data_IF_635941462931
#
_entry.id   IF_635941462931
#
_cell.length_a   1.000
_cell.length_b   1.000
_cell.length_c   1.000
_cell.angle_alpha   90.00
_cell.angle_beta   90.00
_cell.angle_gamma   90.00
#
_symmetry.space_group_name_H-M   'P 1'
#
loop_
_entity.id
_entity.type
_entity.pdbx_description
1 polymer ?
#
# COMPACT_ATOMS: atom_id res chain seq x y z
N UNK A 1 -30.36 -8.96 22.90
CA UNK A 1 -29.69 -9.74 21.94
C UNK A 1 -30.05 -9.73 20.62
N UNK A 2 -29.27 -9.44 19.82
CA UNK A 2 -27.71 -10.38 19.22
C UNK A 2 -26.71 -8.70 19.66
N UNK A 3 -25.51 -9.63 20.36
CA UNK A 3 -24.41 -9.07 20.13
C UNK A 3 -23.24 -9.80 19.64
N UNK A 4 -23.56 -10.27 18.41
CA UNK A 4 -22.52 -10.80 17.70
C UNK A 4 -22.01 -10.51 16.37
N UNK A 5 -22.98 -10.55 15.84
CA UNK A 5 -22.54 -10.57 14.20
C UNK A 5 -21.95 -9.11 13.44
N UNK A 6 -22.55 -7.97 14.02
CA UNK A 6 -21.91 -7.03 13.56
C UNK A 6 -20.87 -6.69 13.37
N UNK A 7 -19.61 -7.46 13.88
CA UNK A 7 -18.42 -6.86 13.88
C UNK A 7 -17.38 -7.72 13.27
N UNK A 8 -17.72 -9.06 13.08
CA UNK A 8 -17.27 -9.31 11.32
C UNK A 8 -17.31 -8.95 10.19
N UNK A 9 -18.42 -8.21 9.83
CA UNK A 9 -18.56 -7.61 9.07
C UNK A 9 -17.29 -6.45 8.36
N UNK A 10 -16.55 -5.90 9.60
CA UNK A 10 -15.69 -4.66 9.16
C UNK A 10 -14.18 -4.99 8.88
N UNK A 11 -14.09 -5.82 8.78
CA UNK A 11 -12.86 -6.37 7.88
C UNK A 11 -13.50 -7.18 6.45
N UNK A 12 -14.15 -7.42 6.89
CA UNK A 12 -14.54 -7.29 4.93
C UNK A 12 -14.63 -6.73 4.23
N UNK A 13 -15.12 -5.69 4.47
CA UNK A 13 -14.97 -3.84 4.27
C UNK A 13 -13.70 -3.89 3.68
N UNK A 14 -12.61 -3.82 4.30
CA UNK A 14 -11.05 -3.67 4.24
C UNK A 14 -10.70 -4.03 3.24
N UNK A 15 -11.19 -6.11 3.18
CA UNK A 15 -10.46 -6.56 2.53
C UNK A 15 -11.49 -6.31 0.77
N UNK A 16 -12.86 -6.23 0.75
CA UNK A 16 -13.22 -5.86 -0.39
C UNK A 16 -13.33 -4.28 -0.91
N UNK A 17 -12.79 -3.12 -0.07
CA UNK A 17 -12.02 -2.30 -0.91
C UNK A 17 -10.51 -2.18 -1.27
N UNK A 18 -10.06 -2.82 -0.50
CA UNK A 18 -8.66 -3.74 -1.35
C UNK A 18 -8.37 -4.41 -2.45
N UNK A 19 -9.76 -5.00 -2.62
CA UNK A 19 -10.29 -5.86 -3.95
C UNK A 19 -10.34 -4.89 -5.37
N UNK A 20 -11.53 -4.44 -4.53
CA UNK A 20 -12.45 -2.92 -5.64
C UNK A 20 -10.84 -2.18 -6.17
N UNK A 21 -10.12 -1.68 -5.73
CA UNK A 21 -9.06 -0.70 -5.81
C UNK A 21 -7.88 -1.60 -6.64
N UNK A 22 -7.58 -3.10 -6.07
CA UNK A 22 -6.27 -3.74 -6.74
C UNK A 22 -6.89 -4.53 -8.10
N UNK A 23 -8.07 -4.88 -8.35
CA UNK A 23 -9.17 -5.91 -8.98
C UNK A 23 -8.83 -5.32 -10.50
N UNK A 24 -9.74 -4.11 -10.87
CA UNK A 24 -9.81 -3.90 -11.93
C UNK A 24 -8.60 -3.25 -13.04
N UNK A 25 -8.41 -3.63 -14.08
CA UNK A 25 -7.71 -3.16 -15.17
C UNK A 25 -8.10 -2.00 -15.73
N UNK A 26 -7.37 -1.11 -16.09
CA UNK A 26 -7.58 0.23 -16.50
C UNK A 26 -9.27 0.44 -17.71
N UNK A 27 -10.23 -0.73 -17.19
CA UNK A 27 -11.11 -0.06 -18.21
C UNK A 27 -12.26 0.88 -17.78
N UNK A 28 -12.38 2.05 -18.19
CA UNK A 28 -13.69 2.70 -17.94
C UNK A 28 -15.37 2.24 -18.32
N UNK A 29 -16.08 2.65 -17.45
CA UNK A 29 -17.39 2.36 -17.60
C UNK A 29 -18.01 3.86 -17.89
N UNK A 30 -18.37 4.14 -18.63
CA UNK A 30 -19.42 5.29 -18.93
C UNK A 30 -18.70 6.52 -19.05
N UNK A 31 -17.30 6.39 -19.14
CA UNK A 31 -15.93 7.64 -19.46
C UNK A 31 -15.67 7.55 -17.88
N UNK A 32 -15.99 6.76 -16.57
CA UNK A 32 -15.67 7.27 -15.55
C UNK A 32 -14.36 5.32 -15.27
N UNK A 33 -13.10 5.48 -14.61
CA UNK A 33 -12.14 4.73 -14.43
C UNK A 33 -13.43 3.57 -13.73
N UNK A 34 -13.60 2.29 -14.03
CA UNK A 34 -14.53 1.38 -12.86
C UNK A 34 -14.21 1.27 -11.80
N UNK A 35 -13.00 1.45 -11.87
CA UNK A 35 -12.35 1.35 -10.35
C UNK A 35 -12.32 2.51 -9.15
N UNK A 36 -13.06 3.58 -9.80
CA UNK A 36 -14.01 4.85 -9.22
C UNK A 36 -15.40 4.51 -8.61
N UNK A 37 -15.88 3.54 -9.45
CA UNK A 37 -17.20 3.51 -9.35
C UNK A 37 -16.99 2.06 -8.25
N UNK A 38 -16.54 1.23 -8.46
CA UNK A 38 -16.41 -0.19 -7.59
C UNK A 38 -15.68 0.67 -5.83
N UNK A 39 -15.26 1.80 -6.10
CA UNK A 39 -14.27 1.82 -4.67
C UNK A 39 -15.40 2.91 -4.02
N UNK A 40 -16.10 3.69 -4.76
CA UNK A 40 -16.86 4.71 -4.20
C UNK A 40 -18.17 3.91 -3.21
N UNK A 41 -19.25 2.79 -4.10
CA UNK A 41 -19.84 1.72 -3.17
C UNK A 41 -19.14 1.61 -1.97
N UNK A 42 -18.42 0.59 -1.98
CA UNK A 42 -17.41 0.23 -0.35
C UNK A 42 -16.79 1.14 0.29
N UNK A 43 -16.33 2.51 -0.06
CA UNK A 43 -16.36 3.40 0.45
C UNK A 43 -17.18 4.52 1.57
N UNK A 44 -17.87 4.54 0.52
CA UNK A 44 -19.48 5.07 0.88
C UNK A 44 -20.04 3.65 2.22
N UNK A 45 -19.96 2.65 2.12
CA UNK A 45 -20.51 1.84 3.19
C UNK A 45 -19.57 2.21 4.63
N UNK A 46 -18.08 2.37 4.29
CA UNK A 46 -17.48 2.42 5.13
C UNK A 46 -17.86 3.65 6.01
N UNK A 47 -17.94 5.19 4.91
CA UNK A 47 -18.26 6.34 5.62
C UNK A 47 -20.15 6.07 6.83
N UNK A 48 -20.75 4.99 6.30
CA UNK A 48 -22.03 5.34 6.76
C UNK A 48 -21.52 4.26 8.02
N UNK A 49 -20.97 3.55 8.04
CA UNK A 49 -21.02 2.32 9.45
C UNK A 49 -19.75 3.45 10.51
N UNK A 50 -18.89 4.47 9.89
CA UNK A 50 -18.53 5.26 10.52
C UNK A 50 -19.21 6.14 11.29
N UNK A 51 -20.74 6.34 11.16
CA UNK A 51 -21.00 6.94 11.15
C UNK A 51 -21.32 8.84 11.03
N UNK A 52 -20.42 8.98 9.93
CA UNK A 52 -19.97 10.06 9.16
C UNK A 52 -18.87 10.79 9.98
N UNK A 53 -18.28 10.08 11.02
CA UNK A 53 -17.12 10.53 11.98
C UNK A 53 -15.95 10.08 11.13
N UNK A 54 -14.94 11.42 11.20
CA UNK A 54 -13.64 11.41 10.61
C UNK A 54 -12.57 11.30 11.21
N UNK A 55 -11.69 10.84 11.17
CA UNK A 55 -10.35 11.16 12.17
C UNK A 55 -9.40 12.85 11.79
N UNK A 56 -9.13 13.36 12.95
CA UNK A 56 -8.47 14.64 12.46
C UNK A 56 -7.03 14.45 12.11
N UNK A 57 -6.61 13.55 12.37
CA UNK A 57 -5.35 13.57 11.42
C UNK A 57 -4.88 13.38 9.72
N UNK A 58 -6.40 12.54 9.39
CA UNK A 58 -6.68 12.39 8.01
C UNK A 58 -6.84 13.72 7.70
N UNK A 59 -7.52 14.32 7.83
CA UNK A 59 -8.07 15.78 7.56
C UNK A 59 -7.04 16.73 7.08
N UNK A 60 -6.18 16.89 8.30
CA UNK A 60 -4.73 17.57 8.84
C UNK A 60 -3.76 16.92 7.05
N UNK A 61 -3.39 15.26 7.38
CA UNK A 61 -2.82 15.40 6.07
C UNK A 61 -3.27 16.05 4.79
N UNK A 62 -4.20 15.40 4.66
CA UNK A 62 -5.48 15.62 3.42
C UNK A 62 -5.24 17.39 2.98
N UNK A 63 -4.90 18.09 4.05
CA UNK A 63 -4.87 19.39 3.89
C UNK A 63 -3.27 20.09 3.33
N UNK A 64 -2.86 19.56 4.21
CA UNK A 64 -1.27 20.15 3.83
C UNK A 64 -0.96 18.98 2.26
N UNK A 65 -1.03 18.49 1.96
CA UNK A 65 -1.11 17.61 0.89
C UNK A 65 -1.47 18.63 -0.09
N UNK A 66 -2.75 19.06 -0.38
CA UNK A 66 -3.77 19.21 -1.04
C UNK A 66 -2.82 20.83 -1.07
N UNK A 67 -2.81 21.76 0.15
CA UNK A 67 -2.10 23.00 -0.06
C UNK A 67 -0.51 22.71 -0.28
N UNK A 68 0.34 21.69 -0.29
CA UNK A 68 1.24 21.35 -1.49
C UNK A 68 1.09 21.38 -2.95
N UNK A 69 -0.12 21.27 -3.30
CA UNK A 69 -0.20 21.31 -4.75
C UNK A 69 -0.25 22.56 -5.65
N UNK A 70 -0.82 23.96 -4.78
CA UNK A 70 -1.27 25.35 -4.58
C UNK A 70 0.06 25.85 -5.43
N UNK A 71 1.26 26.14 -5.65
CA UNK A 71 2.07 26.79 -6.14
C UNK A 71 2.22 25.86 -7.55
N UNK A 72 1.87 24.64 -7.75
CA UNK A 72 2.12 24.24 -9.29
C UNK A 72 0.93 24.50 -9.63
N UNK A 73 -0.67 24.13 -9.25
CA UNK A 73 -2.24 24.24 -9.45
C UNK A 73 -1.90 25.97 -9.89
N UNK A 74 -1.24 27.18 -9.03
CA UNK A 74 -1.58 28.14 -9.65
C UNK A 74 -0.31 28.57 -10.60
N UNK A 75 0.90 28.39 -11.08
CA UNK A 75 1.53 28.29 -12.30
C UNK A 75 0.82 27.31 -13.71
N UNK A 76 0.23 25.63 -13.26
CA UNK A 76 -0.09 25.38 -14.58
C UNK A 76 -1.71 26.16 -14.67
N UNK A 77 -2.59 27.03 -14.00
CA UNK A 77 -3.63 27.97 -14.24
C UNK A 77 -2.69 28.85 -14.79
N UNK A 78 -2.13 29.46 -15.14
CA UNK A 78 -1.84 31.00 -16.21
C UNK A 78 -1.13 30.06 -17.28
N UNK A 79 -0.54 28.86 -17.34
CA UNK A 79 -0.32 28.55 -18.16
C UNK A 79 -1.70 27.59 -18.93
N UNK A 80 -2.93 27.70 -19.09
CA UNK A 80 -4.04 27.31 -19.09
C UNK A 80 -4.21 25.29 -19.46
N UNK A 81 -3.43 24.66 -18.53
CA UNK A 81 -2.72 23.44 -18.10
C UNK A 81 -4.00 22.74 -17.23
N UNK A 82 -4.51 23.24 -16.55
CA UNK A 82 -5.50 22.37 -15.55
C UNK A 82 -6.44 21.69 -16.19
N UNK A 83 -6.13 19.96 -16.35
CA UNK A 83 -7.61 18.95 -16.33
C UNK A 83 -8.65 19.10 -15.63
N UNK A 84 -9.51 19.34 -15.80
CA UNK A 84 -10.78 19.37 -14.19
C UNK A 84 -10.80 17.69 -14.01
N UNK A 85 -10.83 17.00 -14.92
CA UNK A 85 -11.40 15.55 -14.49
C UNK A 85 -10.17 15.23 -13.69
N UNK A 86 -8.41 15.40 -13.84
CA UNK A 86 -7.43 14.89 -13.30
C UNK A 86 -7.73 15.11 -11.70
N UNK A 87 -8.33 16.99 -11.96
CA UNK A 87 -8.41 17.69 -10.37
C UNK A 87 -9.48 17.03 -9.91
N UNK A 88 -10.63 16.40 -10.61
CA UNK A 88 -11.72 16.09 -9.65
C UNK A 88 -11.39 14.92 -8.83
N UNK A 89 -10.27 13.63 -9.90
CA UNK A 89 -10.16 12.72 -9.35
C UNK A 89 -8.98 12.72 -8.59
N UNK A 90 -8.12 13.59 -8.10
CA UNK A 90 -7.40 13.97 -6.58
C UNK A 90 -8.17 14.18 -5.43
N UNK A 91 -9.39 14.88 -5.88
CA UNK A 91 -10.25 15.37 -4.62
C UNK A 91 -11.19 13.95 -4.04
N UNK A 92 -12.11 13.35 -5.41
CA UNK A 92 -12.43 11.96 -4.99
C UNK A 92 -11.66 11.09 -4.13
N UNK A 93 -10.12 10.49 -4.80
CA UNK A 93 -9.55 9.59 -4.39
C UNK A 93 -8.22 10.35 -2.47
N UNK A 94 -8.39 11.65 -2.71
CA UNK A 94 -8.30 11.99 -1.07
C UNK A 94 -9.47 11.70 -0.34
N UNK A 95 -10.56 11.74 -0.46
CA UNK A 95 -11.38 11.43 0.37
C UNK A 95 -11.67 9.98 0.62
N UNK A 96 -11.67 9.17 -0.35
CA UNK A 96 -11.44 8.24 -0.19
C UNK A 96 -10.11 8.12 1.36
N UNK A 97 -8.73 8.47 0.83
CA UNK A 97 -8.04 8.46 1.45
C UNK A 97 -8.83 8.75 3.26
N UNK A 98 -9.09 9.90 3.18
CA UNK A 98 -9.91 10.33 4.57
C UNK A 98 -10.46 9.04 5.06
N UNK A 99 -11.57 8.19 4.34
CA UNK A 99 -12.25 7.55 5.10
C UNK A 99 -12.03 6.22 5.17
N UNK A 100 -11.31 5.62 3.75
CA UNK A 100 -10.21 4.75 4.47
C UNK A 100 -9.37 4.73 5.84
N UNK A 101 -8.28 5.53 5.98
CA UNK A 101 -7.87 5.43 6.89
C UNK A 101 -8.68 5.95 8.51
N UNK A 102 -9.11 6.82 8.42
CA UNK A 102 -10.46 6.86 9.72
C UNK A 102 -11.33 5.36 9.77
N UNK A 103 -11.59 4.90 8.85
CA UNK A 103 -12.57 3.58 8.76
C UNK A 103 -11.26 2.44 9.64
N UNK A 104 -10.17 1.74 8.90
CA UNK A 104 -9.04 0.96 9.13
C UNK A 104 -8.43 1.67 10.55
N UNK A 105 -8.11 2.46 11.02
CA UNK A 105 -8.05 3.23 12.45
C UNK A 105 -8.96 2.64 13.40
N UNK A 106 -9.97 3.28 13.34
CA UNK A 106 -11.08 2.78 14.39
C UNK A 106 -11.46 1.56 14.29
N UNK A 107 -11.25 0.55 13.12
CA UNK A 107 -11.42 -0.94 13.26
C UNK A 107 -10.42 -1.35 14.34
N UNK A 108 -8.81 -0.90 13.93
CA UNK A 108 -7.96 -1.24 14.66
C UNK A 108 -7.79 -0.90 16.37
N UNK A 109 -8.48 0.20 16.28
CA UNK A 109 -8.73 0.50 17.77
C UNK A 109 -9.98 0.14 18.55
N UNK A 110 -10.86 -0.64 17.89
CA UNK A 110 -11.74 -1.29 18.40
C UNK A 110 -11.13 -2.77 19.39
N UNK A 111 -11.30 -2.50 20.36
CA UNK A 111 -10.66 -3.71 21.51
C UNK A 111 -12.04 -5.18 20.96
N UNK A 112 -12.96 -4.88 20.39
CA UNK A 112 -13.32 -5.85 19.84
C UNK A 112 -13.56 -7.08 18.87
N UNK A 113 -12.40 -6.48 18.13
CA UNK A 113 -12.01 -7.74 17.56
C UNK A 113 -11.09 -8.56 18.26
N UNK A 114 -11.85 -10.38 17.97
CA UNK A 114 -11.31 -11.53 18.21
C UNK A 114 -10.04 -11.45 17.19
N UNK A 115 -8.53 -11.09 17.54
CA UNK A 115 -7.57 -10.83 16.48
C UNK A 115 -6.86 -12.28 16.15
N UNK A 116 -7.54 -13.23 16.36
CA UNK A 116 -7.46 -14.58 15.99
C UNK A 116 -8.41 -15.00 15.05
N UNK A 117 -10.08 -14.52 15.02
CA UNK A 117 -10.93 -14.37 13.96
C UNK A 117 -10.21 -13.86 12.99
N UNK A 118 -9.56 -12.37 12.72
CA UNK A 118 -8.87 -11.50 11.88
C UNK A 118 -7.78 -12.51 10.79
N UNK A 119 -7.22 -12.98 12.27
CA UNK A 119 -6.19 -13.64 11.43
C UNK A 119 -6.37 -14.87 11.04
N UNK A 120 -7.65 -15.64 10.90
CA UNK A 120 -7.89 -16.88 10.59
C UNK A 120 -8.53 -16.37 9.25
N UNK A 121 -9.16 -15.14 9.05
CA UNK A 121 -9.66 -15.21 7.82
C UNK A 121 -8.95 -14.47 6.96
N UNK A 122 -7.96 -13.89 7.19
CA UNK A 122 -6.67 -13.47 6.22
C UNK A 122 -5.93 -14.61 5.86
N UNK A 123 -5.79 -15.64 6.74
CA UNK A 123 -5.39 -16.81 6.12
C UNK A 123 -5.98 -18.05 5.56
N UNK A 124 -7.38 -17.83 5.52
CA UNK A 124 -8.37 -18.46 5.00
C UNK A 124 -8.51 -17.59 3.26
N UNK A 125 -8.55 -16.25 3.02
CA UNK A 125 -8.08 -15.84 1.71
C UNK A 125 -7.08 -16.00 1.67
N UNK A 126 -5.81 -15.94 2.48
CA UNK A 126 -4.40 -16.46 1.26
C UNK A 126 -4.83 -17.86 0.48
N UNK A 127 -5.52 -18.85 1.61
CA UNK A 127 -6.05 -20.44 0.83
C UNK A 127 -6.36 -20.44 -0.32
N UNK A 128 -7.79 -19.41 -0.28
CA UNK A 128 -8.45 -19.37 -1.30
C UNK A 128 -8.18 -18.65 -2.51
N UNK A 129 -6.67 -18.17 -2.53
CA UNK A 129 -6.65 -17.42 -3.65
C UNK A 129 -5.55 -18.09 -3.90
N UNK A 130 -4.64 -18.88 -3.20
CA UNK A 130 -4.02 -19.88 -3.61
C UNK A 130 -4.60 -21.43 -4.80
N UNK A 131 -5.67 -21.75 -3.85
CA UNK A 131 -6.73 -22.65 -4.31
C UNK A 131 -7.03 -22.50 -5.88
N UNK A 132 -7.60 -21.67 -5.97
CA UNK A 132 -7.99 -20.19 -6.79
C UNK A 132 -7.39 -20.74 -8.08
N UNK A 133 -6.13 -19.74 -7.85
CA UNK A 133 -4.82 -19.62 -8.80
C UNK A 133 -4.90 -21.07 -9.12
N UNK A 134 -4.28 -22.19 -8.27
CA UNK A 134 -4.18 -23.16 -8.47
C UNK A 134 -5.25 -24.13 -9.43
N UNK A 135 -5.96 -23.82 -9.61
CA UNK A 135 -7.32 -24.08 -10.86
C UNK A 135 -7.82 -23.48 -11.60
N UNK A 136 -7.21 -21.76 -11.15
CA UNK A 136 -6.57 -21.53 -12.99
C UNK A 136 -5.73 -22.01 -14.30
N UNK A 137 -4.80 -22.13 -13.37
CA UNK A 137 -3.34 -23.46 -13.75
C UNK A 137 -3.66 -24.64 -14.50
N UNK A 138 -4.92 -24.95 -13.92
CA UNK A 138 -5.34 -26.81 -14.01
C UNK A 138 -5.86 -26.52 -14.88
N UNK A 139 -6.95 -25.43 -15.78
CA UNK A 139 -8.07 -25.36 -16.25
C UNK A 139 -7.26 -23.96 -17.34
N UNK A 140 -5.76 -23.69 -17.98
CA UNK A 140 -5.52 -22.79 -18.08
C UNK A 140 -6.71 -22.36 -19.62
N UNK A 141 -6.39 -23.34 -20.74
CA UNK A 141 -6.95 -23.10 -21.77
C UNK A 141 -8.30 -22.75 -21.72
N UNK A 142 -9.26 -23.11 -20.71
CA UNK A 142 -10.69 -23.07 -21.06
C UNK A 142 -11.00 -21.51 -20.21
N UNK A 143 -9.95 -21.06 -19.25
CA UNK A 143 -9.87 -19.68 -18.66
C UNK A 143 -9.82 -18.47 -19.95
N UNK A 144 -8.46 -19.25 -20.77
CA UNK A 144 -8.31 -18.15 -21.95
C UNK A 144 -9.12 -18.28 -23.47
N UNK A 145 -9.90 -19.06 -23.38
CA UNK A 145 -11.05 -19.67 -24.16
C UNK A 145 -12.37 -18.60 -23.46
N UNK A 146 -12.78 -18.89 -22.31
CA UNK A 146 -13.83 -17.82 -21.71
C UNK A 146 -13.30 -16.25 -22.25
N UNK A 147 -11.75 -16.06 -21.49
CA UNK A 147 -11.87 -14.50 -21.80
C UNK A 147 -12.06 -14.01 -22.87
N UNK A 148 -11.45 -14.82 -24.28
CA UNK A 148 -11.47 -14.48 -25.40
C UNK A 148 -12.90 -14.28 -26.12
N UNK A 149 -13.61 -15.31 -25.46
CA UNK A 149 -15.17 -15.49 -25.73
C UNK A 149 -16.07 -13.83 -24.80
N UNK A 150 -15.52 -13.59 -23.91
CA UNK A 150 -15.89 -12.77 -23.55
C UNK A 150 -15.69 -10.97 -24.11
N UNK A 151 -14.10 -10.74 -24.35
CA UNK A 151 -13.62 -9.78 -24.70
C UNK A 151 -13.67 -9.70 -26.52
N UNK A 152 -13.94 -10.85 -26.93
CA UNK A 152 -13.67 -10.63 -28.32
C UNK A 152 -12.38 -10.88 -29.39
N UNK A 153 -11.25 -10.56 -28.15
CA UNK A 153 -10.32 -10.85 -28.65
C UNK A 153 -9.11 -11.87 -28.56
N UNK A 154 -8.41 -12.55 -29.59
CA UNK A 154 -7.43 -13.53 -28.80
C UNK A 154 -6.36 -13.30 -27.75
N UNK A 155 -6.92 -13.96 -26.85
CA UNK A 155 -5.66 -13.27 -25.59
C UNK A 155 -4.75 -14.44 -25.44
N UNK A 156 -3.98 -14.27 -26.03
CA UNK A 156 -2.64 -14.68 -25.90
C UNK A 156 -1.99 -14.59 -24.12
N UNK A 157 -3.01 -15.36 -22.97
CA UNK A 157 -2.90 -15.55 -21.59
C UNK A 157 -1.28 -15.79 -21.65
N UNK A 158 -0.60 -15.07 -21.02
CA UNK A 158 1.05 -14.91 -20.09
C UNK A 158 1.02 -15.89 -19.28
N UNK A 159 0.21 -16.55 -19.13
CA UNK A 159 0.01 -17.39 -17.12
C UNK A 159 1.38 -18.09 -16.73
N UNK A 160 2.06 -18.80 -17.65
CA UNK A 160 3.42 -19.20 -17.45
C UNK A 160 4.43 -18.43 -17.28
N UNK A 161 4.71 -16.74 -17.91
CA UNK A 161 5.52 -15.92 -17.98
C UNK A 161 4.97 -15.60 -16.84
N UNK A 162 3.95 -14.74 -16.48
CA UNK A 162 3.42 -14.41 -15.05
C UNK A 162 3.97 -15.06 -13.86
N UNK A 163 3.59 -16.27 -13.90
CA UNK A 163 4.10 -17.05 -12.90
C UNK A 163 6.02 -17.42 -12.90
N UNK A 164 6.57 -17.59 -14.14
CA UNK A 164 8.28 -17.76 -13.61
C UNK A 164 8.72 -16.02 -13.30
N UNK A 165 8.27 -14.73 -13.83
CA UNK A 165 8.88 -13.47 -13.77
C UNK A 165 8.00 -12.90 -12.01
N UNK A 166 6.65 -13.24 -12.25
CA UNK A 166 5.70 -12.51 -11.04
C UNK A 166 5.35 -13.72 -9.42
N UNK A 167 6.28 -14.97 -9.97
CA UNK A 167 6.10 -15.74 -8.62
C UNK A 167 4.82 -16.71 -8.62
N UNK A 168 3.89 -17.35 -8.16
CA UNK A 168 2.95 -18.12 -7.95
C UNK A 168 1.63 -17.26 -8.73
N UNK A 169 1.23 -18.12 -9.90
CA UNK A 169 0.32 -17.75 -10.86
C UNK A 169 -0.34 -16.82 -9.78
N UNK A 170 -1.27 -15.55 -10.58
CA UNK A 170 -2.48 -15.02 -9.79
C UNK A 170 -3.70 -15.50 -10.78
N UNK A 171 -4.89 -15.17 -9.68
CA UNK A 171 -6.59 -15.16 -9.97
C UNK A 171 -6.53 -14.36 -11.66
N UNK A 172 -6.35 -14.72 -12.95
CA UNK A 172 -6.21 -14.20 -13.49
C UNK A 172 -7.77 -13.43 -13.93
N UNK A 173 -8.79 -14.08 -13.85
CA UNK A 173 -10.40 -13.65 -13.88
C UNK A 173 -10.46 -12.42 -12.67
N UNK A 174 -9.32 -12.05 -11.62
CA UNK A 174 -10.01 -11.12 -10.59
C UNK A 174 -8.96 -10.23 -10.38
N UNK A 175 -7.66 -10.32 -10.63
CA UNK A 175 -6.84 -9.85 -10.89
C UNK A 175 -6.20 -9.27 -12.52
N UNK A 176 -6.11 -7.80 -13.05
CA UNK A 176 -5.54 -7.63 -14.19
C UNK A 176 -4.15 -7.61 -14.50
N UNK A 177 -3.18 -7.32 -13.51
CA UNK A 177 -1.32 -7.79 -13.46
C UNK A 177 -1.57 -8.31 -11.84
N UNK A 178 0.00 -9.21 -12.06
CA UNK A 178 0.32 -9.55 -11.45
C UNK A 178 1.23 -8.93 -9.79
N UNK A 179 1.51 -7.57 -10.47
CA UNK A 179 1.37 -6.45 -9.07
C UNK A 179 0.45 -6.26 -8.68
N UNK A 180 -0.55 -6.18 -9.37
CA UNK A 180 -1.52 -5.81 -8.22
C UNK A 180 -1.99 -7.05 -7.38
N UNK A 181 -1.93 -8.28 -7.90
CA UNK A 181 -2.16 -9.30 -6.97
C UNK A 181 -1.72 -9.00 -5.57
N UNK A 182 -0.25 -8.95 -5.79
CA UNK A 182 1.09 -8.66 -4.96
C UNK A 182 0.43 -7.93 -3.70
N UNK A 183 0.23 -6.60 -4.62
CA UNK A 183 -0.45 -5.40 -3.65
C UNK A 183 -1.38 -5.72 -2.60
N UNK A 184 -2.43 -6.55 -2.93
CA UNK A 184 -3.49 -7.19 -2.28
C UNK A 184 -2.54 -7.72 -1.02
N UNK A 185 -2.10 -9.03 -1.60
CA UNK A 185 -1.86 -10.02 -0.56
C UNK A 185 -0.97 -8.84 0.72
N UNK A 186 -0.23 -8.02 0.11
CA UNK A 186 1.00 -6.94 0.89
C UNK A 186 -0.07 -6.45 2.03
N UNK A 187 -1.34 -5.43 1.41
CA UNK A 187 -2.10 -5.29 2.83
C UNK A 187 -2.31 -6.30 3.29
N UNK A 188 -2.85 -7.67 3.51
CA UNK A 188 -3.60 -8.77 3.66
C UNK A 188 -2.37 -9.21 4.97
N UNK A 189 -0.75 -8.96 4.63
CA UNK A 189 -0.07 -9.94 5.28
C UNK A 189 0.34 -8.40 6.46
N UNK A 190 0.27 -7.38 6.10
CA UNK A 190 0.15 -6.31 7.35
C UNK A 190 -0.99 -6.05 8.39
N UNK A 191 -1.66 -6.57 7.80
CA UNK A 191 -3.25 -6.77 9.20
C UNK A 191 -2.92 -7.77 9.74
N UNK A 192 -2.56 -8.78 9.38
CA UNK A 192 -2.19 -10.39 9.61
C UNK A 192 -0.95 -10.00 11.20
N UNK A 193 0.02 -8.91 10.60
CA UNK A 193 1.19 -8.73 11.33
C UNK A 193 0.96 -8.13 12.32
N UNK A 194 0.25 -7.22 12.33
CA UNK A 194 -0.04 -6.64 13.65
C UNK A 194 -1.60 -6.94 14.61
N UNK A 195 -2.11 -8.03 14.00
CA UNK A 195 -3.22 -9.07 15.23
C UNK A 195 -2.32 -10.13 15.35
N UNK A 196 -1.45 -10.58 14.83
CA UNK A 196 -0.90 -11.88 14.98
C UNK A 196 0.38 -12.24 15.95
N UNK A 197 0.49 -12.13 17.73
CA UNK A 197 1.87 -11.89 18.76
C UNK A 197 3.09 -13.00 18.39
N UNK A 198 2.62 -14.50 16.96
CA UNK A 198 3.74 -15.73 16.74
C UNK A 198 4.80 -14.81 16.14
N UNK A 199 6.05 -14.88 16.04
CA UNK A 199 7.39 -14.39 15.79
C UNK A 199 7.25 -15.41 14.57
N UNK A 200 7.39 -16.55 15.18
CA UNK A 200 8.07 -17.46 14.04
C UNK A 200 6.69 -17.77 12.76
N UNK A 201 5.57 -17.53 13.22
CA UNK A 201 4.55 -17.69 12.49
C UNK A 201 4.35 -16.55 11.49
N UNK A 202 4.99 -15.14 11.65
CA UNK A 202 5.23 -13.97 11.15
C UNK A 202 6.30 -14.25 9.87
N UNK A 203 7.19 -14.92 10.40
CA UNK A 203 8.52 -15.29 9.54
C UNK A 203 7.52 -16.06 8.23
N UNK A 204 7.22 -17.29 9.01
CA UNK A 204 6.84 -18.23 8.23
C UNK A 204 5.41 -17.92 7.03
N UNK A 205 4.71 -16.79 7.18
CA UNK A 205 3.84 -15.76 6.32
C UNK A 205 4.43 -15.19 5.36
N UNK A 206 5.78 -14.13 5.83
CA UNK A 206 6.42 -13.51 5.26
C UNK A 206 7.32 -14.48 4.05
N UNK A 207 7.80 -15.48 4.59
CA UNK A 207 8.18 -16.51 3.53
C UNK A 207 6.85 -17.13 2.25
N UNK A 208 5.79 -17.40 3.01
CA UNK A 208 4.87 -17.77 2.19
C UNK A 208 4.64 -16.91 1.10
N UNK A 209 4.49 -15.47 1.15
CA UNK A 209 4.12 -14.28 0.71
C UNK A 209 5.14 -13.93 -0.47
N UNK A 210 6.73 -14.37 0.13
CA UNK A 210 7.96 -14.27 -0.85
C UNK A 210 7.49 -15.44 -1.78
N UNK A 211 7.32 -16.54 -1.36
CA UNK A 211 6.92 -17.80 -2.20
C UNK A 211 5.65 -16.97 -3.74
N UNK A 212 4.71 -16.97 -3.07
CA UNK A 212 4.05 -16.43 -4.10
C UNK A 212 3.65 -15.21 -4.63
N UNK A 213 4.59 -14.49 -3.85
CA UNK A 213 4.78 -13.00 -5.11
C UNK A 213 6.71 -12.65 -5.28
N UNK A 214 6.87 -13.30 -6.95
CA UNK A 214 8.44 -13.00 -6.79
C UNK A 214 8.21 -11.35 -7.30
N UNK A 215 7.50 -10.34 -6.66
CA UNK A 215 7.55 -8.78 -7.02
C UNK A 215 7.92 -7.93 -5.89
N UNK A 216 8.66 -7.27 -6.51
CA UNK A 216 9.43 -5.96 -5.52
C UNK A 216 8.22 -5.26 -4.20
N UNK A 217 6.98 -5.86 -4.67
CA UNK A 217 5.78 -5.20 -3.99
C UNK A 217 6.33 -5.11 -2.70
N UNK A 218 6.60 -6.37 -2.29
CA UNK A 218 7.47 -6.84 -0.98
C UNK A 218 7.76 -5.51 0.02
N UNK A 219 8.50 -4.42 -0.88
CA UNK A 219 9.02 -3.05 -0.33
C UNK A 219 7.72 -2.46 0.11
N UNK A 220 6.74 -2.58 -0.68
CA UNK A 220 5.50 -0.94 -0.04
C UNK A 220 5.20 -2.04 1.29
N UNK A 221 5.60 -3.45 1.95
CA UNK A 221 5.37 -3.97 3.26
C UNK A 221 6.14 -3.09 4.08
N UNK A 222 7.29 -3.37 3.43
CA UNK A 222 8.44 -3.61 4.36
C UNK A 222 8.17 -2.64 5.59
N UNK A 223 7.96 -0.89 5.35
CA UNK A 223 7.73 0.16 6.59
C UNK A 223 7.12 -0.58 7.63
N UNK A 224 6.28 -1.46 7.48
CA UNK A 224 4.89 -1.95 8.63
C UNK A 224 5.97 -3.23 9.19
N UNK A 225 6.34 -4.08 7.93
CA UNK A 225 6.53 -4.87 8.90
C UNK A 225 8.41 -4.75 9.68
N UNK A 226 9.25 -3.69 9.01
CA UNK A 226 10.09 -3.12 10.01
C UNK A 226 9.66 -2.52 11.85
N UNK A 227 8.54 -1.98 11.33
CA UNK A 227 7.88 -1.46 12.75
C UNK A 227 7.32 -2.08 13.61
N UNK A 228 6.61 -3.11 12.84
CA UNK A 228 6.41 -4.88 14.01
C UNK A 228 7.52 -5.44 14.54
N UNK A 229 8.01 -5.74 13.57
CA UNK A 229 9.73 -6.11 14.28
C UNK A 229 10.31 -5.20 15.30
N UNK A 230 10.48 -4.00 14.99
CA UNK A 230 11.42 -3.74 15.70
C UNK A 230 10.16 -3.11 17.39
N UNK A 231 9.20 -3.48 16.88
CA UNK A 231 8.04 -2.94 18.21
C UNK A 231 8.49 -4.52 19.47
N UNK A 232 8.15 -5.75 18.49
CA UNK A 232 7.87 -6.68 18.96
C UNK A 232 9.45 -7.31 19.94
N UNK A 233 10.64 -6.77 18.87
CA UNK A 233 11.80 -6.89 19.89
C UNK A 233 12.25 -6.27 21.20
N UNK A 234 11.78 -5.47 21.51
CA UNK A 234 11.71 -4.18 22.52
C UNK A 234 10.53 -5.07 23.66
N UNK A 235 9.64 -5.84 23.18
CA UNK A 235 8.54 -6.10 24.16
C UNK A 235 9.11 -7.77 25.14
N UNK A 236 10.67 -8.06 24.34
CA UNK A 236 11.10 -9.60 25.00
C UNK A 236 11.01 -9.14 26.95
N UNK A 237 10.85 -9.76 27.67
CA UNK A 237 11.23 -9.99 28.90
C UNK A 237 12.58 -10.78 29.04
N UNK A 238 13.65 -10.04 29.06
CA UNK A 238 15.08 -10.84 29.72
C UNK A 238 16.24 -11.02 28.78
N UNK A 239 17.28 -10.40 29.35
CA UNK A 239 18.33 -10.10 28.40
C UNK A 239 19.37 -11.60 27.35
N UNK A 240 18.60 -12.81 27.85
CA UNK A 240 18.79 -13.89 27.26
C UNK A 240 18.07 -14.09 25.87
N UNK A 241 16.79 -14.14 26.13
CA UNK A 241 15.72 -13.88 25.31
C UNK A 241 15.55 -13.23 24.17
N UNK A 242 16.24 -11.92 24.34
CA UNK A 242 16.27 -10.71 23.72
C UNK A 242 17.68 -11.52 22.85
N UNK A 243 18.75 -11.57 23.09
CA UNK A 243 19.83 -11.79 22.05
C UNK A 243 19.80 -12.95 21.09
N UNK A 244 18.99 -14.08 21.58
CA UNK A 244 18.25 -15.22 20.50
C UNK A 244 17.34 -14.77 19.48
N UNK A 245 16.41 -13.71 19.91
CA UNK A 245 15.50 -13.24 19.02
C UNK A 245 15.58 -12.53 17.92
N UNK A 246 16.42 -11.49 18.70
CA UNK A 246 17.82 -10.84 18.09
C UNK A 246 18.54 -11.83 16.91
N UNK A 247 18.77 -12.73 17.09
CA UNK A 247 19.60 -13.58 16.35
C UNK A 247 19.00 -14.24 15.34
N UNK A 248 17.51 -14.71 15.80
CA UNK A 248 16.71 -15.79 15.20
C UNK A 248 16.15 -14.48 13.96
N UNK A 249 15.47 -13.19 14.27
CA UNK A 249 15.20 -12.18 13.71
C UNK A 249 16.34 -11.67 12.38
N UNK A 250 17.51 -11.48 13.08
CA UNK A 250 18.40 -10.95 12.27
C UNK A 250 18.72 -11.95 10.82
N UNK A 251 19.36 -13.26 11.55
CA UNK A 251 19.06 -14.79 10.15
C UNK A 251 17.80 -14.61 9.84
N UNK A 252 16.66 -14.68 9.91
CA UNK A 252 15.35 -14.42 9.72
C UNK A 252 15.69 -13.84 8.40
N UNK A 253 15.61 -12.40 8.94
CA UNK A 253 15.26 -11.08 7.95
C UNK A 253 16.50 -11.04 6.73
N UNK A 254 17.88 -11.51 6.64
CA UNK A 254 19.31 -11.57 6.09
C UNK A 254 18.46 -12.99 5.18
N UNK A 255 18.03 -14.22 5.49
CA UNK A 255 17.57 -15.53 5.00
C UNK A 255 16.41 -14.78 3.93
N UNK A 256 15.55 -14.34 4.59
CA UNK A 256 14.14 -13.27 3.84
C UNK A 256 14.71 -12.55 2.52
N UNK A 257 15.89 -11.55 2.89
CA UNK A 257 16.08 -10.39 2.13
C UNK A 257 17.55 -11.27 1.22
N UNK A 258 18.49 -12.52 1.04
CA UNK A 258 19.16 -13.08 0.78
C UNK A 258 17.96 -13.76 -0.63
N UNK A 259 17.08 -14.52 0.37
CA UNK A 259 16.36 -15.45 -0.99
C UNK A 259 15.05 -14.28 -1.43
N UNK A 260 14.91 -13.17 -1.20
CA UNK A 260 14.44 -12.43 -2.27
C UNK A 260 15.22 -11.34 -3.37
N UNK A 261 16.23 -11.21 -3.14
CA UNK A 261 17.25 -11.12 -3.89
C UNK A 261 17.63 -12.12 -5.04
N UNK A 262 17.83 -13.05 -4.43
CA UNK A 262 18.00 -14.21 -5.37
C UNK A 262 16.73 -14.73 -6.06
N UNK A 263 15.32 -14.74 -5.27
CA UNK A 263 14.29 -14.60 -6.04
C UNK A 263 14.05 -13.59 -7.35
N UNK A 264 15.04 -12.65 -7.11
CA UNK A 264 14.61 -11.20 -8.08
C UNK A 264 16.02 -11.22 -8.74
N UNK A 265 16.40 -12.33 -8.52
CA UNK A 265 18.46 -12.18 -9.62
C UNK A 265 18.11 -11.61 -10.67
N UNK A 266 17.39 -12.49 -11.66
CA UNK A 266 17.00 -12.67 -13.54
C UNK A 266 16.77 -11.27 -13.63
N UNK A 267 15.84 -10.45 -12.76
CA UNK A 267 15.25 -8.75 -12.97
C UNK A 267 16.16 -8.34 -12.77
N UNK A 268 16.80 -8.24 -11.50
CA UNK A 268 17.92 -7.56 -11.27
C UNK A 268 19.51 -6.80 -11.97
N UNK A 269 19.66 -8.26 -12.87
CA UNK A 269 20.45 -8.69 -14.01
C UNK A 269 20.04 -7.85 -15.23
N UNK A 270 18.44 -8.12 -15.38
CA UNK A 270 17.74 -7.15 -16.69
C UNK A 270 17.80 -6.13 -16.36
N UNK A 271 17.59 -5.32 -15.21
CA UNK A 271 17.79 -3.91 -14.96
C UNK A 271 18.55 -3.72 -15.28
N UNK A 272 19.89 -4.09 -14.63
CA UNK A 272 21.44 -3.51 -14.35
C UNK A 272 21.89 -3.50 -16.08
N UNK A 273 21.18 -4.50 -16.91
CA UNK A 273 21.66 -4.56 -18.45
C UNK A 273 20.71 -3.43 -19.01
N UNK A 274 19.98 -2.93 -18.78
CA UNK A 274 18.53 -2.19 -19.22
C UNK A 274 17.58 -2.63 -20.05
N UNK A 275 17.51 -3.92 -20.27
CA UNK A 275 16.46 -4.97 -20.67
C UNK A 275 15.28 -4.75 -20.05
N UNK A 276 15.00 -4.82 -18.75
CA UNK A 276 13.71 -4.60 -18.12
C UNK A 276 13.13 -3.67 -18.38
N UNK A 277 12.60 -3.82 -19.54
CA UNK A 277 11.27 -2.94 -19.93
C UNK A 277 9.85 -2.29 -19.12
N UNK A 278 10.16 -2.70 -18.64
CA UNK A 278 8.79 -2.63 -17.36
C UNK A 278 9.35 -1.61 -16.48
N UNK A 279 10.52 -2.02 -15.57
CA UNK A 279 11.23 -1.03 -14.65
C UNK A 279 11.60 0.31 -15.38
N UNK A 280 12.28 0.25 -16.64
CA UNK A 280 12.69 1.46 -17.36
C UNK A 280 11.17 2.35 -17.39
N UNK A 281 10.04 1.86 -18.28
CA UNK A 281 8.90 2.65 -18.15
C UNK A 281 8.34 3.48 -16.63
N UNK A 282 8.32 2.42 -15.39
CA UNK A 282 7.63 2.26 -14.43
C UNK A 282 8.72 3.86 -13.80
N UNK A 283 10.12 3.65 -13.78
CA UNK A 283 10.69 4.24 -12.61
C UNK A 283 12.14 5.26 -13.54
N UNK A 284 12.48 4.55 -14.50
CA UNK A 284 13.88 4.94 -15.22
C UNK A 284 12.97 6.47 -16.07
N UNK A 285 12.21 6.35 -17.08
CA UNK A 285 11.85 7.55 -17.61
C UNK A 285 11.25 8.34 -16.64
N UNK A 286 10.07 8.44 -15.82
CA UNK A 286 10.21 9.46 -14.86
C UNK A 286 10.58 10.26 -14.26
N UNK A 287 12.08 9.64 -13.73
CA UNK A 287 13.06 10.15 -13.44
C UNK A 287 13.99 10.90 -14.09
N UNK A 288 14.23 9.89 -15.66
CA UNK A 288 14.88 11.02 -16.51
C UNK A 288 14.08 12.01 -17.10
N UNK A 289 12.36 12.23 -17.14
CA UNK A 289 12.36 13.31 -17.71
C UNK A 289 12.18 14.42 -16.35
N UNK A 290 12.68 14.10 -15.18
CA UNK A 290 12.61 14.75 -13.80
C UNK A 290 13.92 15.57 -14.11
N UNK A 291 15.09 14.95 -14.75
CA UNK A 291 16.16 15.48 -14.81
C UNK A 291 16.15 16.05 -16.37
N UNK A 292 15.98 15.62 -17.16
CA UNK A 292 15.93 16.48 -18.80
C UNK A 292 15.13 17.10 -19.21
N UNK A 293 13.52 16.93 -18.60
CA UNK A 293 12.67 17.66 -19.56
C UNK A 293 11.71 18.32 -18.56
N UNK A 294 12.12 18.74 -17.08
CA UNK A 294 11.23 19.37 -16.22
C UNK A 294 11.21 20.37 -16.33
N UNK A 295 10.26 21.20 -16.51
CA UNK A 295 10.26 22.24 -17.22
C UNK A 295 10.00 23.64 -16.02
N UNK A 296 9.23 23.18 -15.00
CA UNK A 296 9.42 23.67 -13.65
C UNK A 296 9.23 23.09 -12.95
N UNK A 297 11.32 22.91 -12.21
CA UNK A 297 10.97 22.53 -10.68
C UNK A 297 10.98 22.86 -9.58
N UNK A 298 10.87 24.59 -9.36
CA UNK A 298 10.72 25.21 -8.56
C UNK A 298 9.15 25.07 -7.62
N UNK A 299 8.40 25.34 -8.93
CA UNK A 299 6.84 25.40 -9.26
C UNK A 299 5.92 23.78 -8.91
N UNK A 300 6.83 23.55 -9.78
CA UNK A 300 5.76 21.52 -10.33
C UNK A 300 4.95 22.15 -11.36
N UNK A 301 4.47 21.08 -11.50
CA UNK A 301 3.55 20.51 -12.84
C UNK A 301 2.03 20.59 -12.37
N UNK A 302 1.78 21.00 -11.08
CA UNK A 302 0.60 21.04 -10.76
C UNK A 302 -0.31 19.75 -10.42
N UNK A 303 -1.62 19.71 -10.43
CA UNK A 303 -2.65 18.26 -10.63
C UNK A 303 -2.41 17.11 -11.62
N UNK A 304 -1.65 17.98 -13.19
CA UNK A 304 -1.99 17.36 -14.59
C UNK A 304 -0.34 16.64 -14.90
N UNK A 305 1.04 15.95 -14.18
CA UNK A 305 1.80 16.17 -14.45
C UNK A 305 1.87 14.04 -15.17
N UNK A 306 0.64 13.67 -15.21
CA UNK A 306 0.80 12.33 -15.13
C UNK A 306 1.22 12.40 -17.15
N UNK A 307 -0.22 13.66 -17.85
CA UNK A 307 0.06 13.74 -19.43
C UNK A 307 1.79 13.83 -19.84
N UNK A 308 1.88 14.64 -19.44
CA UNK A 308 3.77 15.42 -19.93
C UNK A 308 4.45 14.22 -19.80
N UNK A 309 4.60 12.97 -18.48
CA UNK A 309 5.48 12.26 -18.06
C UNK A 309 5.21 10.97 -18.74
N UNK A 310 3.83 10.83 -19.06
CA UNK A 310 3.41 9.34 -19.92
C UNK A 310 4.26 9.92 -21.87
N UNK A 311 3.72 10.95 -21.88
CA UNK A 311 4.27 11.28 -23.62
C UNK A 311 5.21 11.14 -23.54
N UNK A 312 6.66 11.58 -22.25
CA UNK A 312 7.88 11.64 -22.27
C UNK A 312 8.11 10.20 -22.50
N UNK A 313 7.76 9.29 -21.49
CA UNK A 313 7.93 8.02 -21.47
C UNK A 313 7.53 6.61 -22.44
N UNK A 314 6.92 7.14 -23.33
CA UNK A 314 6.32 6.63 -24.21
C UNK A 314 6.99 6.88 -25.44
N UNK A 315 7.39 8.50 -25.19
CA UNK A 315 8.44 8.24 -26.69
C UNK A 315 9.51 7.92 -26.58
N UNK A 316 9.99 7.65 -25.38
CA UNK A 316 11.46 6.82 -24.83
C UNK A 316 11.42 5.79 -25.14
N UNK A 317 10.45 4.85 -24.58
CA UNK A 317 9.62 3.29 -24.75
C UNK A 317 9.78 3.27 -26.10
N UNK A 318 9.71 4.01 -26.95
CA UNK A 318 9.61 4.01 -28.55
C UNK A 318 10.56 3.84 -29.11
N UNK A 319 11.70 5.20 -28.84
CA UNK A 319 12.70 5.28 -29.38
C UNK A 319 13.54 4.13 -29.00
N UNK A 320 14.07 3.76 -27.92
CA UNK A 320 14.38 2.67 -27.31
C UNK A 320 13.95 1.04 -27.95
N UNK A 321 13.16 1.06 -28.98
CA UNK A 321 12.74 -0.11 -29.51
C UNK A 321 12.43 -1.43 -29.23
N UNK A 322 12.26 -0.79 -27.57
CA UNK A 322 11.58 -1.90 -26.74
C UNK A 322 9.95 -2.29 -27.40
N UNK A 323 10.24 -3.52 -28.10
CA UNK A 323 8.47 -4.23 -28.30
C UNK A 323 7.31 -3.45 -28.48
N UNK A 324 7.13 -2.71 -29.13
CA UNK A 324 6.09 -2.06 -30.20
C UNK A 324 4.78 -2.98 -30.21
N UNK A 325 5.59 -4.01 -30.02
CA UNK A 325 4.13 -5.83 -30.32
C UNK A 325 3.95 -5.44 -29.22
N UNK A 326 4.41 -5.15 -28.20
CA UNK A 326 3.40 -4.76 -26.73
C UNK A 326 2.48 -4.44 -26.31
N UNK A 327 2.28 -3.11 -27.20
CA UNK A 327 1.72 -2.02 -26.97
C UNK A 327 0.45 -2.52 -27.75
N UNK A 328 -0.56 -2.75 -26.77
CA UNK A 328 -1.88 -2.76 -27.73
C UNK A 328 -2.63 -1.46 -27.64
N UNK A 329 -3.05 -1.27 -29.00
CA UNK A 329 -3.54 0.26 -29.22
C UNK A 329 -4.26 1.41 -28.33
N UNK A 330 -4.58 0.52 -27.09
CA UNK A 330 -5.12 1.56 -25.42
C UNK A 330 -4.16 1.56 -24.83
N UNK A 331 -2.55 0.87 -24.61
CA UNK A 331 -1.95 0.75 -23.97
C UNK A 331 -1.02 1.91 -22.84
N UNK A 332 -1.48 2.65 -22.04
CA UNK A 332 -0.82 3.48 -21.26
C UNK A 332 0.24 2.85 -20.54
N UNK A 333 1.63 3.25 -20.55
CA UNK A 333 2.69 2.52 -20.00
C UNK A 333 2.24 3.34 -18.12
N UNK A 334 2.11 1.98 -17.34
CA UNK A 334 2.00 2.38 -16.13
C UNK A 334 3.21 2.64 -15.40
N UNK A 335 3.06 4.34 -15.29
CA UNK A 335 4.20 4.82 -14.32
C UNK A 335 3.72 4.79 -12.82
N UNK A 336 4.93 4.94 -12.71
CA UNK A 336 5.04 5.13 -10.79
C UNK A 336 4.33 6.09 -10.55
N UNK A 337 3.60 6.38 -9.15
CA UNK A 337 2.92 7.67 -9.01
C UNK A 337 3.90 8.81 -7.81
N UNK A 338 5.00 7.89 -7.25
CA UNK A 338 5.89 8.56 -6.35
C UNK A 338 6.63 10.01 -7.05
N UNK A 339 7.35 9.69 -8.23
CA UNK A 339 8.34 10.61 -9.10
C UNK A 339 7.12 11.67 -9.62
N UNK A 340 6.29 11.17 -10.00
CA UNK A 340 5.03 12.04 -10.63
C UNK A 340 4.48 13.04 -9.67
N UNK A 341 3.96 12.34 -8.21
CA UNK A 341 3.66 13.51 -7.27
C UNK A 341 5.11 14.36 -6.87
N UNK A 342 6.09 13.76 -6.91
CA UNK A 342 7.77 15.37 -6.92
C UNK A 342 7.35 15.91 -7.71
N UNK A 343 6.83 15.88 -9.21
CA UNK A 343 7.13 16.37 -10.33
C UNK A 343 5.92 17.40 -10.38
N UNK A 344 4.77 17.08 -9.83
CA UNK A 344 3.55 17.37 -10.12
C UNK A 344 3.54 19.05 -8.79
N UNK A 345 4.63 18.43 -7.51
CA UNK A 345 4.42 19.53 -6.57
C UNK A 345 5.46 20.52 -6.12
N UNK A 346 6.78 19.81 -7.27
CA UNK A 346 8.00 20.63 -7.17
C UNK A 346 8.70 20.94 -6.43
N UNK A 347 10.01 21.99 -5.74
CA UNK A 347 10.57 22.28 -4.59
C UNK A 347 9.76 22.71 -3.41
N UNK A 348 8.79 23.76 -4.01
CA UNK A 348 8.22 24.19 -2.78
C UNK A 348 6.98 23.51 -2.33
N UNK A 349 6.55 22.61 -3.64
CA UNK A 349 4.97 21.79 -2.75
C UNK A 349 6.03 20.69 -1.99
N UNK A 350 6.98 19.88 -2.26
CA UNK A 350 7.55 18.96 -1.31
C UNK A 350 8.02 19.73 -0.14
N UNK A 351 8.95 21.17 -0.07
CA UNK A 351 8.95 21.55 0.89
C UNK A 351 7.89 21.75 2.24
N UNK A 352 6.69 22.29 1.28
CA UNK A 352 5.35 22.51 2.43
C UNK A 352 5.11 21.20 2.71
N UNK A 353 4.99 20.08 1.77
CA UNK A 353 4.60 18.96 2.39
C UNK A 353 5.42 18.03 3.75
N UNK A 354 6.66 18.24 3.39
CA UNK A 354 7.59 18.05 4.36
C UNK A 354 7.70 18.40 5.51
N UNK A 355 7.70 20.14 5.54
CA UNK A 355 7.75 20.87 6.76
C UNK A 355 6.45 21.31 7.56
N UNK A 356 5.42 20.80 6.83
CA UNK A 356 3.96 21.27 6.93
C UNK A 356 3.45 19.48 8.34
N UNK A 357 3.94 18.25 7.56
CA UNK A 357 3.84 17.03 7.84
C UNK A 357 5.20 16.94 9.27
N UNK A 358 6.15 17.50 9.15
CA UNK A 358 7.01 17.59 10.82
C UNK A 358 6.64 18.46 11.76
N UNK A 359 5.97 19.89 11.32
CA UNK A 359 5.76 20.59 12.13
C UNK A 359 4.61 19.98 12.93
N UNK A 360 3.52 19.39 12.60
CA UNK A 360 2.52 19.18 12.63
C UNK A 360 2.94 17.75 13.23
N UNK A 361 3.24 16.90 13.04
CA UNK A 361 3.57 15.35 13.63
C UNK A 361 4.50 14.84 13.94
N UNK A 362 5.67 15.97 13.95
CA UNK A 362 7.05 15.39 14.65
C UNK A 362 7.79 14.33 13.35
N UNK A 363 8.69 13.17 14.05
CA UNK A 363 9.19 12.33 13.47
C UNK A 363 7.68 11.44 12.82
N UNK A 364 6.85 11.16 13.57
CA UNK A 364 5.49 10.73 12.63
C UNK A 364 5.12 11.02 11.77
N UNK A 365 5.58 12.79 11.36
CA UNK A 365 4.99 12.73 10.05
C UNK A 365 6.23 12.70 9.26
N UNK A 366 7.22 12.85 9.46
CA UNK A 366 8.24 11.48 8.37
C UNK A 366 8.06 10.28 8.06
N UNK A 367 7.36 9.58 9.36
CA UNK A 367 6.94 8.03 8.61
C UNK A 367 5.98 7.82 7.80
N UNK A 368 5.15 8.74 8.21
CA UNK A 368 4.24 8.82 6.83
C UNK A 368 4.18 9.36 6.06
N UNK A 369 5.04 10.22 5.60
CA UNK A 369 5.52 10.87 4.45
C UNK A 369 6.07 9.50 3.72
N UNK A 370 7.73 8.79 4.52
CA UNK A 370 8.34 7.61 4.22
C UNK A 370 6.95 6.39 3.74
N UNK A 371 6.08 6.02 4.40
CA UNK A 371 5.22 5.18 4.45
C UNK A 371 4.31 5.55 2.96
N UNK A 372 3.92 6.81 2.89
CA UNK A 372 3.33 7.13 1.73
C UNK A 372 4.27 7.56 0.31
N UNK A 373 5.45 7.01 0.03
CA UNK A 373 5.91 7.40 -1.00
C UNK A 373 6.62 6.32 -1.23
N UNK A 374 6.78 5.34 -0.14
CA UNK A 374 7.59 3.92 -0.41
C UNK A 374 5.96 3.03 -1.07
N UNK A 375 5.30 3.17 -0.63
CA UNK A 375 3.75 2.34 -1.21
C UNK A 375 3.15 3.25 -3.04
N UNK A 376 3.76 3.89 -2.65
CA UNK A 376 3.36 4.63 -4.16
C UNK A 376 4.39 4.74 -5.42
N UNK A 377 6.02 4.27 -4.72
CA UNK A 377 6.83 3.82 -5.68
C UNK A 377 6.39 3.03 -6.61
N UNK A 378 5.84 1.87 -6.30
CA UNK A 378 5.47 0.37 -7.26
C UNK A 378 4.38 0.22 -7.61
N UNK A 379 3.72 1.65 -7.37
CA UNK A 379 1.78 1.49 -7.12
C UNK A 379 1.97 1.95 -8.80
N UNK A 380 0.59 1.99 -9.54
CA UNK A 380 0.37 2.97 -10.98
C UNK A 380 -1.22 3.60 -10.52
N UNK A 381 -0.98 4.87 -11.10
CA UNK A 381 -2.23 5.83 -11.05
C UNK A 381 -2.49 6.78 -10.31
N UNK A 382 -1.30 7.74 -10.78
CA UNK A 382 -1.75 9.33 -10.42
C UNK A 382 -3.40 9.79 -9.90
N UNK A 383 -3.16 10.49 -9.06
CA UNK A 383 -4.40 10.66 -8.21
C UNK A 383 -5.85 9.83 -8.13
N UNK A 384 -5.29 8.58 -8.50
CA UNK A 384 -6.40 7.45 -8.35
C UNK A 384 -6.48 6.91 -7.29
N UNK A 385 -7.67 6.21 -6.98
CA UNK A 385 -8.23 5.62 -5.48
C UNK A 385 -6.58 4.41 -5.43
N UNK A 386 -6.20 3.84 -6.64
CA UNK A 386 -5.13 2.74 -6.38
C UNK A 386 -3.54 3.24 -5.77
N UNK A 387 -3.82 4.67 -5.78
CA UNK A 387 -2.47 5.47 -4.77
C UNK A 387 -2.70 5.75 -3.21
N UNK A 388 -4.03 5.87 -3.14
CA UNK A 388 -4.24 6.87 -2.33
C UNK A 388 -5.10 5.84 -0.73
N UNK A 389 -5.93 4.71 -1.57
CA UNK A 389 -6.34 3.73 -0.25
C UNK A 389 -5.17 2.52 0.11
N UNK A 390 -4.61 2.03 -0.74
CA UNK A 390 -3.25 1.45 0.11
C UNK A 390 -2.77 1.89 0.95
N UNK A 391 -2.21 3.28 0.65
CA UNK A 391 -1.60 4.30 1.39
C UNK A 391 -1.86 4.40 2.73
N UNK A 392 -3.30 5.14 3.06
CA UNK A 392 -4.44 5.07 3.87
C UNK A 392 -4.62 4.13 4.67
N UNK A 393 -4.48 2.99 4.66
CA UNK A 393 -4.34 1.29 5.33
C UNK A 393 -2.98 1.01 5.91
N UNK A 394 -2.05 1.50 4.77
CA UNK A 394 -0.49 1.46 5.63
C UNK A 394 -0.11 2.50 6.82
N UNK A 395 -0.38 3.54 6.66
CA UNK A 395 -0.84 4.71 7.45
C UNK A 395 -1.01 4.49 8.55
N UNK A 396 -2.69 4.37 8.89
CA UNK A 396 -3.44 3.78 9.80
C UNK A 396 -2.85 2.47 10.63
N UNK A 397 -2.53 1.46 9.96
CA UNK A 397 -1.82 0.69 10.52
C UNK A 397 0.11 0.65 10.96
N UNK A 398 0.45 1.87 10.51
CA UNK A 398 1.75 2.04 11.35
C UNK A 398 1.59 2.85 12.35
N UNK A 399 0.71 3.82 12.36
CA UNK A 399 0.03 4.65 13.29
C UNK A 399 -0.08 3.75 14.44
N UNK A 400 -1.22 2.94 14.06
CA UNK A 400 -1.87 1.66 15.77
C UNK A 400 -0.59 1.45 16.73
N UNK A 401 0.45 0.63 15.31
CA UNK A 401 0.96 -0.19 15.80
C UNK A 401 2.50 0.60 16.86
N UNK A 402 2.77 1.82 16.47
CA UNK A 402 3.48 3.15 16.92
C UNK A 402 2.56 3.22 18.44
N UNK A 403 1.74 3.69 18.73
CA UNK A 403 1.06 4.05 19.85
C UNK A 403 0.70 2.61 21.23
N UNK A 404 0.57 1.15 20.63
CA UNK A 404 0.62 0.48 20.98
C UNK A 404 2.08 0.39 21.94
N UNK A 405 3.30 1.02 21.28
CA UNK A 405 4.79 1.17 21.79
C UNK A 405 4.83 2.14 23.15
N UNK A 406 3.96 3.16 22.52
CA UNK A 406 4.09 3.97 23.59
C UNK A 406 3.29 3.98 24.78
N UNK A 407 2.46 3.34 25.03
CA UNK A 407 1.46 3.00 26.28
C UNK A 407 1.92 1.95 27.07
N UNK A 408 2.16 1.11 26.53
CA UNK A 408 3.53 -0.18 27.02
C UNK A 408 4.65 0.29 28.16
N UNK A 409 5.38 1.22 27.20
CA UNK A 409 6.78 2.01 27.69
C UNK A 409 6.62 3.18 29.28
N UNK A 410 5.13 3.51 28.92
CA UNK A 410 4.51 4.18 29.95
C UNK A 410 3.70 3.63 31.12
N UNK A 411 3.36 2.42 31.03
CA UNK A 411 3.35 1.00 31.80
C UNK A 411 4.07 0.93 32.66
N UNK A 412 5.50 1.11 31.93
CA UNK A 412 6.62 -0.11 32.39
C UNK A 412 7.22 1.25 33.78
N UNK A 413 6.98 2.31 33.22
CA UNK A 413 7.76 3.37 33.89
C UNK A 413 6.65 3.45 34.90
N UNK A 414 5.74 3.27 35.04
CA UNK A 414 4.45 3.56 36.60
C UNK A 414 5.06 2.31 37.40
N UNK A 415 5.14 1.16 36.36
CA UNK A 415 5.57 -0.59 37.12
C UNK A 415 7.07 -0.43 37.76
N UNK A 416 7.93 0.96 37.60
CA UNK A 416 8.99 0.83 38.82
C UNK A 416 8.49 2.26 39.98
N UNK A 417 7.82 3.07 39.26
CA UNK A 417 7.17 3.82 40.33
C UNK A 417 6.86 3.46 41.56
N UNK A 418 5.94 2.72 40.99
CA UNK A 418 4.51 1.49 42.08
C UNK A 418 5.75 0.71 42.91
N UNK A 419 6.87 0.22 42.13
CA UNK A 419 7.94 -0.46 43.06
C UNK A 419 8.67 0.28 43.70
N UNK A 420 9.02 1.73 43.74
CA UNK A 420 10.00 2.61 44.35
C UNK A 420 8.75 3.06 45.54
N UNK A 421 7.71 3.18 45.56
CA UNK A 421 6.58 4.07 46.26
C UNK A 421 5.26 3.03 46.74
N UNK A 422 4.67 1.89 46.35
CA UNK A 422 4.15 1.21 46.55
C UNK A 422 4.23 -0.08 47.70
N UNK A 423 5.04 0.08 48.56
CA UNK A 423 4.88 -0.59 49.88
C UNK A 423 3.60 0.16 51.14
N UNK A 424 3.00 1.10 50.34
CA UNK A 424 1.99 1.59 51.68
C UNK A 424 0.39 2.20 51.41
N UNK A 425 0.13 1.73 49.48
CA UNK A 425 -1.45 2.23 49.45
C UNK A 425 -2.29 0.98 49.37
N UNK A 426 -1.73 -0.12 49.61
CA UNK A 426 -2.47 -1.47 49.24
C UNK A 426 -2.91 -1.42 50.95
N UNK A 427 -2.84 -0.89 52.05
CA UNK A 427 -2.96 -0.77 53.36
C UNK A 427 -4.58 0.47 53.35
N UNK A 428 -4.93 1.15 52.63
CA UNK A 428 -6.09 2.31 52.32
C UNK A 428 -7.23 1.93 51.94
N UNK A 429 -7.22 0.94 51.18
CA UNK A 429 -8.37 0.60 50.44
C UNK A 429 -9.49 -1.06 50.91
N UNK A 430 -8.68 -0.99 52.11
CA UNK A 430 -9.70 -2.40 52.89
C UNK A 430 -10.08 -2.07 54.39
N UNK A 431 -9.78 -0.64 54.51
CA UNK A 431 -10.56 -0.08 55.74
C UNK A 431 -11.90 0.77 54.96
N UNK A 432 -12.07 1.19 54.34
CA UNK A 432 -13.48 1.44 53.97
C UNK A 432 -14.11 0.67 52.38
N UNK A 433 -14.85 -0.80 52.86
CA UNK A 433 -15.88 -0.77 52.25
C UNK A 433 -16.46 -2.21 53.05
#
# INVERSE_FOLDING_TARGET
MVPGGKKSANIWLVALVCFAVMSPGGIYDFGIPRILITTSIVVLIMFLDLRFKIDRAALVFAMIYLMSFLPGAFNASFRGGIDPNSFANLIISILFFIVVYTYTKSLLNSGSMRAELIVKSIDYTFIFFIIFSFFEILNYSQFCDLRSYYYGDKFECQLYRDATTYGFPRPTGYFSEPSNFARFLSVLLCFRLVFNRNITTTVAWGVVFLLLTRSPTLLYTLPVVLIVVMTRLNYSKGRFSRGVQYLTFGLGGLVLGIAFLYSQQDRLDDISSGSEGSFQARIVYPIEYLATSWENPFLGGGPTPLDKVDEFALTRYIADGNRLWLLGTDSRIGLSPAPIVIAALGVLGVSLLFGGMILQFGWTGILMLFVFFASNFLNVGFNSPSMYVPSAMLLAITEFIRRQKSVTDMGECSGTADKLYGLNIQRLHAAQC
#
